data_IF_394114324704
#
_entry.id   IF_394114324704
#
_cell.length_a   1.000
_cell.length_b   1.000
_cell.length_c   1.000
_cell.angle_alpha   90.00
_cell.angle_beta   90.00
_cell.angle_gamma   90.00
#
_symmetry.space_group_name_H-M   'P 1'
#
loop_
_entity.id
_entity.type
_entity.pdbx_description
1 polymer ?
#
# COMPACT_ATOMS: atom_id res chain seq x y z
N UNK A 1 -15.66 -10.65 3.25
CA UNK A 1 -14.58 -9.05 3.74
C UNK A 1 -13.56 -9.64 2.44
N UNK A 2 -12.61 -8.44 2.50
CA UNK A 2 -11.57 -8.42 1.67
C UNK A 2 -10.22 -9.08 2.67
N UNK A 3 -9.49 -9.67 1.34
CA UNK A 3 -8.19 -10.30 2.16
C UNK A 3 -7.10 -9.17 2.53
N UNK A 4 -6.63 -8.59 2.97
CA UNK A 4 -5.86 -6.89 3.13
C UNK A 4 -4.33 -8.04 3.45
N UNK A 5 -3.16 -7.55 3.11
CA UNK A 5 -2.41 -7.27 3.24
C UNK A 5 -0.91 -6.42 2.60
N UNK A 6 0.16 -6.51 3.12
CA UNK A 6 1.22 -5.10 2.43
C UNK A 6 2.10 -5.90 2.11
N UNK A 7 2.85 -5.72 1.54
CA UNK A 7 4.09 -6.07 0.45
C UNK A 7 5.38 -5.12 0.36
N UNK A 8 6.60 -5.11 0.99
CA UNK A 8 7.54 -4.68 0.38
C UNK A 8 7.84 -4.31 -0.79
N UNK A 9 8.32 -3.58 -1.35
CA UNK A 9 8.75 -3.41 -2.75
C UNK A 9 10.30 -4.48 -2.94
N UNK A 10 10.52 -4.84 -4.57
CA UNK A 10 11.23 -5.80 -4.82
C UNK A 10 12.83 -5.05 -4.66
N UNK A 11 13.12 -3.66 -4.34
CA UNK A 11 13.95 -3.12 -4.23
C UNK A 11 14.60 -2.68 -2.74
N UNK A 12 15.68 -2.49 -2.40
CA UNK A 12 15.89 -1.86 -1.38
C UNK A 12 16.42 -0.52 -1.61
N UNK A 13 15.61 0.19 0.07
CA UNK A 13 15.23 2.11 0.05
C UNK A 13 16.84 2.64 0.25
N UNK A 14 17.19 2.91 -0.74
CA UNK A 14 19.28 3.39 -0.85
C UNK A 14 18.87 5.19 -0.35
N UNK A 15 18.82 5.27 0.39
CA UNK A 15 19.48 6.92 0.64
C UNK A 15 19.96 7.74 -0.27
N UNK A 16 19.12 8.30 -0.88
CA UNK A 16 19.76 9.39 -2.01
C UNK A 16 19.38 8.66 -3.08
N UNK A 17 18.87 7.44 -3.60
CA UNK A 17 18.63 6.39 -4.35
C UNK A 17 17.57 7.30 -5.34
N UNK A 18 17.05 6.44 -6.58
CA UNK A 18 15.85 6.82 -7.71
C UNK A 18 14.33 7.38 -6.47
N UNK A 19 13.26 7.80 -7.10
CA UNK A 19 12.52 7.02 -6.85
C UNK A 19 12.15 5.56 -7.38
N UNK A 20 11.36 4.62 -6.20
CA UNK A 20 11.29 3.45 -6.25
C UNK A 20 10.08 2.57 -5.22
N UNK A 21 9.17 2.15 -5.72
CA UNK A 21 7.92 1.60 -4.74
C UNK A 21 8.44 1.00 -3.81
N UNK A 22 7.68 1.66 -2.73
CA UNK A 22 8.29 1.54 -1.27
C UNK A 22 7.42 0.06 -0.46
N UNK A 23 6.00 0.34 -1.02
CA UNK A 23 5.01 -0.76 -0.17
C UNK A 23 3.73 -0.73 -1.10
N UNK A 24 3.38 -1.95 -1.58
CA UNK A 24 2.45 -1.97 -2.19
C UNK A 24 1.27 -2.89 -0.83
N UNK A 25 -0.07 -2.55 -0.98
CA UNK A 25 -1.28 -2.71 -0.39
C UNK A 25 -1.76 -3.35 -1.23
N UNK A 26 -2.63 -4.46 -0.46
CA UNK A 26 -3.71 -4.82 -1.78
C UNK A 26 -4.81 -5.30 -0.92
N UNK A 27 -6.04 -5.39 -1.23
CA UNK A 27 -7.09 -5.89 -0.46
C UNK A 27 -7.81 -6.70 -2.00
N UNK A 28 -7.73 -8.13 -1.62
CA UNK A 28 -8.06 -9.29 -2.33
C UNK A 28 -9.67 -10.07 -2.46
N UNK A 29 -10.17 -10.32 -3.87
CA UNK A 29 -10.82 -10.39 -3.53
C UNK A 29 -12.84 -10.04 -2.73
N UNK A 30 -12.44 -8.48 -2.95
CA UNK A 30 -13.47 -8.07 -2.76
C UNK A 30 -14.51 -7.48 -3.45
N UNK A 31 -16.20 -7.38 -2.73
CA UNK A 31 -17.26 -7.44 -3.57
C UNK A 31 -18.09 -6.12 -2.85
N UNK A 32 -18.65 -4.82 -3.17
CA UNK A 32 -17.90 -4.54 -4.14
C UNK A 32 -16.35 -4.16 -4.16
N UNK A 33 -16.09 -3.22 -5.32
CA UNK A 33 -14.31 -3.07 -5.08
C UNK A 33 -13.87 -2.26 -3.83
N UNK A 34 -12.83 -2.57 -3.39
CA UNK A 34 -12.72 -1.65 -1.68
C UNK A 34 -11.75 -0.61 -2.42
N UNK A 35 -11.96 0.38 -1.63
CA UNK A 35 -11.01 1.41 -1.32
C UNK A 35 -9.53 1.46 -0.73
N UNK A 36 -8.64 1.55 -1.14
CA UNK A 36 -7.43 1.28 -0.79
C UNK A 36 -6.62 2.95 -0.93
N UNK A 37 -5.66 3.28 -0.07
CA UNK A 37 -5.01 4.27 0.10
C UNK A 37 -3.84 4.42 1.22
N UNK A 38 -3.02 5.04 1.17
CA UNK A 38 -1.74 5.30 1.99
C UNK A 38 -2.00 6.30 2.56
N UNK A 39 -1.77 6.38 4.24
CA UNK A 39 -1.85 7.59 5.01
C UNK A 39 0.06 7.29 5.16
N UNK A 40 0.59 8.66 4.99
CA UNK A 40 1.90 9.03 5.17
C UNK A 40 1.98 10.89 5.62
N UNK A 41 3.01 10.66 5.63
CA UNK A 41 3.49 12.52 6.11
C UNK A 41 4.86 12.68 5.03
N UNK A 42 4.95 11.69 4.50
CA UNK A 42 5.61 11.30 3.24
C UNK A 42 5.48 11.97 2.01
N UNK A 43 6.15 12.81 0.88
CA UNK A 43 5.46 13.40 0.10
C UNK A 43 5.80 12.19 -1.49
N UNK A 44 5.35 11.20 -1.46
CA UNK A 44 5.59 9.92 -2.31
C UNK A 44 4.42 10.06 -2.89
N UNK A 45 4.20 9.05 -4.24
CA UNK A 45 2.97 9.06 -5.27
C UNK A 45 2.53 7.61 -4.89
N UNK A 46 0.95 7.74 -5.40
CA UNK A 46 0.44 6.19 -5.20
C UNK A 46 -0.43 5.78 -6.42
N UNK A 47 -0.34 4.92 -6.91
CA UNK A 47 -0.80 4.21 -8.17
C UNK A 47 -1.82 3.23 -7.65
N UNK A 48 -2.87 2.88 -8.34
CA UNK A 48 -3.67 1.80 -8.01
C UNK A 48 -4.14 1.38 -9.40
N UNK A 49 -3.71 0.24 -9.05
CA UNK A 49 -4.17 -0.99 -9.98
C UNK A 49 -5.50 -1.90 -9.56
N UNK A 50 -6.79 -2.24 -10.07
CA UNK A 50 -7.24 -3.43 -10.54
C UNK A 50 -7.26 -3.92 -10.98
N UNK A 51 -7.89 -5.21 -10.50
CA UNK A 51 -7.92 -6.23 -11.32
C UNK A 51 -9.00 -7.27 -10.87
N UNK A 52 -10.13 -7.75 -12.19
CA UNK A 52 -11.43 -8.13 -11.96
C UNK A 52 -10.76 -9.73 -11.56
N UNK A 53 -11.43 -10.28 -10.77
CA UNK A 53 -11.25 -11.87 -10.48
C UNK A 53 -12.42 -12.93 -11.08
N UNK A 54 -12.16 -13.72 -11.27
CA UNK A 54 -13.29 -15.01 -12.28
C UNK A 54 -14.78 -15.17 -11.24
N UNK A 55 -14.40 -15.15 -10.55
CA UNK A 55 -15.53 -15.23 -9.17
C UNK A 55 -16.73 -14.17 -9.32
N UNK A 56 -16.19 -12.31 -9.66
CA UNK A 56 -16.87 -11.17 -9.74
C UNK A 56 -16.29 -10.80 -8.88
N UNK A 57 -15.09 -10.43 -8.38
CA UNK A 57 -14.31 -9.87 -7.23
C UNK A 57 -13.31 -8.83 -7.84
N UNK A 58 -13.59 -8.21 -6.95
CA UNK A 58 -11.98 -7.35 -7.35
C UNK A 58 -10.83 -7.30 -6.47
N UNK A 59 -9.56 -7.56 -7.19
CA UNK A 59 -8.27 -7.23 -6.10
C UNK A 59 -8.03 -5.80 -6.72
N UNK A 60 -7.93 -4.86 -5.21
CA UNK A 60 -7.56 -3.60 -5.52
C UNK A 60 -5.60 -3.74 -4.93
N UNK A 61 -4.24 -3.40 -6.16
CA UNK A 61 -3.65 -3.10 -5.00
C UNK A 61 -2.81 -1.42 -5.67
N UNK A 62 -2.16 -1.02 -4.40
CA UNK A 62 -1.84 0.71 -4.32
C UNK A 62 -0.66 0.42 -4.39
N UNK A 63 0.34 0.87 -5.20
CA UNK A 63 1.67 0.80 -4.96
C UNK A 63 1.90 2.12 -4.12
N UNK A 64 2.66 2.64 -2.87
CA UNK A 64 3.51 3.91 -3.09
C UNK A 64 4.79 3.99 -3.59
N UNK A 65 5.14 4.59 -4.30
CA UNK A 65 6.21 5.28 -4.96
C UNK A 65 7.13 6.33 -4.26
N UNK A 66 8.18 6.48 -3.37
CA UNK A 66 8.93 7.49 -2.84
C UNK A 66 10.36 7.62 -3.16
N UNK A 67 11.62 8.83 -3.62
CA UNK A 67 12.64 8.80 -3.57
C UNK A 67 13.26 8.72 -1.98
N UNK A 68 14.01 7.13 -2.08
CA UNK A 68 14.36 6.93 -0.44
C UNK A 68 15.35 8.44 0.04
N UNK A 69 15.14 8.35 1.59
CA UNK A 69 16.19 9.59 2.40
C UNK A 69 15.99 8.93 3.76
N UNK A 70 17.80 8.95 4.23
CA UNK A 70 17.69 8.08 5.67
C UNK A 70 17.29 9.33 6.59
N UNK A 71 16.52 10.93 6.01
CA UNK A 71 15.61 11.11 7.02
C UNK A 71 14.16 10.43 7.61
N UNK A 72 13.63 9.05 6.80
CA UNK A 72 12.94 9.31 6.35
C UNK A 72 12.38 7.75 7.22
N UNK A 73 13.83 7.15 7.84
CA UNK A 73 14.03 5.72 8.76
C UNK A 73 13.29 5.61 9.86
N UNK A 74 12.61 4.71 10.14
CA UNK A 74 11.43 4.26 10.90
C UNK A 74 10.08 5.19 10.63
N UNK A 75 9.96 6.11 9.90
CA UNK A 75 8.69 6.86 9.22
C UNK A 75 7.93 5.21 8.70
N UNK A 76 6.17 5.66 8.95
CA UNK A 76 5.07 4.16 8.99
C UNK A 76 4.55 4.99 8.19
N UNK A 77 4.59 3.78 6.71
CA UNK A 77 3.11 4.44 5.77
C UNK A 77 2.03 3.70 5.98
N UNK A 78 0.90 3.86 6.58
CA UNK A 78 -0.27 2.92 6.62
C UNK A 78 -1.04 3.02 5.74
N UNK A 79 -1.59 1.55 5.64
CA UNK A 79 -2.50 1.47 4.42
C UNK A 79 -3.90 0.99 4.91
N UNK A 80 -4.37 2.06 4.35
CA UNK A 80 -6.14 2.02 4.81
C UNK A 80 -7.14 1.67 3.78
N UNK A 81 -8.05 0.25 3.92
CA UNK A 81 -8.86 -0.33 3.34
C UNK A 81 -10.45 -0.01 3.69
N UNK A 82 -10.71 0.46 3.24
CA UNK A 82 -12.45 0.81 3.24
C UNK A 82 -13.25 -0.29 2.57
N UNK A 83 -14.28 -0.35 3.14
CA UNK A 83 -14.82 -1.34 2.65
C UNK A 83 -16.45 -1.76 3.35
N UNK A 84 -17.86 -1.68 2.87
CA UNK A 84 -18.92 -2.44 3.28
C UNK A 84 -19.18 -3.70 4.42
N UNK A 85 -18.12 -4.53 3.95
CA UNK A 85 -17.83 -5.74 4.98
C UNK A 85 -17.04 -5.64 6.32
N UNK A 86 -16.14 -3.96 6.29
CA UNK A 86 -15.67 -4.18 7.28
C UNK A 86 -16.42 -3.66 8.45
N UNK A 87 -16.09 -4.05 9.94
CA UNK A 87 -16.98 -2.79 10.62
C UNK A 87 -16.10 -1.42 10.96
N UNK A 88 -14.95 -1.72 10.75
CA UNK A 88 -14.04 -0.19 10.43
C UNK A 88 -13.22 -0.08 9.33
N UNK A 89 -12.49 1.09 9.18
CA UNK A 89 -11.45 1.35 8.00
C UNK A 89 -9.99 0.24 8.70
N UNK A 90 -9.76 -1.08 7.52
CA UNK A 90 -8.60 -1.62 8.10
C UNK A 90 -7.78 -0.90 7.98
N UNK A 91 -6.30 -1.00 8.68
CA UNK A 91 -5.16 -0.34 9.33
C UNK A 91 -4.11 -1.13 9.33
N UNK A 92 -2.96 -1.65 8.13
CA UNK A 92 -1.86 -1.94 8.46
C UNK A 92 -0.49 -1.03 8.25
N UNK A 93 0.22 -0.81 9.32
CA UNK A 93 1.40 0.17 9.63
C UNK A 93 2.34 -0.95 8.81
N UNK A 94 3.42 -0.19 7.76
CA UNK A 94 4.52 -0.34 7.48
C UNK A 94 5.73 0.42 7.57
N UNK A 95 6.75 0.12 8.34
CA UNK A 95 7.64 0.71 8.66
C UNK A 95 8.86 0.54 7.58
N UNK A 96 9.27 2.41 6.88
CA UNK A 96 10.26 2.21 6.01
C UNK A 96 11.49 2.08 6.90
N UNK A 97 12.58 1.11 5.83
CA UNK A 97 13.90 0.78 6.11
C UNK A 97 14.95 1.18 5.19
N UNK A 98 15.09 2.47 5.27
CA UNK A 98 16.33 2.90 4.20
C UNK A 98 17.61 2.12 4.81
N UNK A 99 18.55 1.84 3.69
CA UNK A 99 19.80 1.62 3.60
C UNK A 99 21.03 2.40 3.30
#
# INVERSE_FOLDING_TARGET
>A
EPKVYVSAGSSALIDGGNETTVATCIAERARPPADVSWETNLYGTSEAHMQDDANGTTTTQVHYSWQPSRHAQGHTLTCVVKHPALQSDFRIPYVINVQ
#
